data_IF_628268968238
#
_entry.id   IF_628268968238
#
_cell.length_a   1.000
_cell.length_b   1.000
_cell.length_c   1.000
_cell.angle_alpha   90.00
_cell.angle_beta   90.00
_cell.angle_gamma   90.00
#
_symmetry.space_group_name_H-M   'P 1'
#
loop_
_entity.id
_entity.type
_entity.pdbx_description
1 polymer ?
#
# COMPACT_ATOMS: atom_id res chain seq x y z
N UNK A 1 16.55 12.97 1.81
CA UNK A 1 17.07 14.34 1.38
C UNK A 1 16.28 15.36 2.54
N UNK A 2 15.20 15.76 2.35
CA UNK A 2 14.45 16.84 3.66
C UNK A 2 15.24 16.37 4.79
N UNK A 3 14.96 15.35 5.73
CA UNK A 3 15.66 14.81 7.02
C UNK A 3 17.19 15.49 7.01
N UNK A 4 17.85 15.34 6.28
CA UNK A 4 19.11 15.41 6.09
C UNK A 4 19.90 16.91 6.03
N UNK A 5 18.79 17.65 5.15
CA UNK A 5 18.97 19.50 5.18
C UNK A 5 17.99 19.67 6.70
N UNK A 6 17.22 19.26 7.27
CA UNK A 6 17.03 19.47 8.81
C UNK A 6 18.03 19.13 9.93
N UNK A 7 18.80 18.80 9.62
CA UNK A 7 20.04 18.10 10.25
C UNK A 7 21.31 19.08 9.83
N UNK A 8 20.84 20.05 8.93
CA UNK A 8 22.16 21.03 8.57
C UNK A 8 23.37 19.99 7.59
N UNK A 9 22.87 18.83 7.19
CA UNK A 9 23.57 18.44 6.62
C UNK A 9 23.96 19.10 4.90
N UNK A 10 24.07 19.91 4.63
CA UNK A 10 24.26 21.10 3.20
C UNK A 10 24.80 20.17 1.89
N UNK A 11 26.04 19.40 2.44
CA UNK A 11 26.61 18.87 1.48
C UNK A 11 26.25 17.64 1.45
N UNK A 12 25.18 17.11 1.89
CA UNK A 12 25.08 15.56 1.16
C UNK A 12 24.63 15.45 0.18
N UNK A 13 25.42 14.39 -0.53
CA UNK A 13 24.95 14.05 -1.28
C UNK A 13 23.73 13.73 -1.97
N UNK A 14 23.13 13.73 -2.86
CA UNK A 14 22.06 13.07 -3.62
C UNK A 14 21.76 11.60 -3.46
N UNK A 15 21.36 10.91 -2.27
CA UNK A 15 21.48 9.70 -2.00
C UNK A 15 19.99 8.86 -2.61
N UNK A 16 20.03 8.22 -3.76
CA UNK A 16 18.62 7.45 -4.15
C UNK A 16 18.93 6.27 -3.45
N UNK A 17 17.93 5.19 -3.35
CA UNK A 17 17.53 4.26 -2.68
C UNK A 17 17.04 3.70 -4.30
N UNK A 18 17.92 2.13 -4.47
CA UNK A 18 17.64 1.33 -5.54
C UNK A 18 16.13 0.77 -5.68
N UNK A 19 15.11 1.84 -6.47
CA UNK A 19 14.24 1.19 -7.43
C UNK A 19 14.38 -0.41 -7.72
N UNK A 20 15.36 -0.88 -8.12
CA UNK A 20 15.93 -2.17 -8.73
C UNK A 20 15.31 -3.24 -7.68
N UNK A 21 16.02 -2.80 -6.85
CA UNK A 21 16.01 -3.75 -5.42
C UNK A 21 14.59 -4.01 -4.98
N UNK A 22 13.75 -2.71 -4.30
CA UNK A 22 12.63 -2.97 -4.02
C UNK A 22 11.54 -3.83 -5.12
N UNK A 23 11.49 -3.21 -6.75
CA UNK A 23 10.86 -3.94 -7.65
C UNK A 23 11.38 -5.62 -7.55
N UNK A 24 12.63 -6.34 -7.49
CA UNK A 24 13.18 -7.48 -7.40
C UNK A 24 12.92 -8.59 -6.31
N UNK A 25 13.47 -7.95 -4.97
CA UNK A 25 13.42 -8.79 -3.90
C UNK A 25 12.20 -8.04 -3.32
N UNK A 26 11.43 -7.37 -2.59
CA UNK A 26 10.01 -6.86 -1.60
C UNK A 26 9.49 -8.55 -1.66
N UNK A 27 9.60 -9.26 -2.84
CA UNK A 27 8.76 -10.91 -2.17
C UNK A 27 6.58 -10.63 -2.24
N UNK A 28 6.53 -9.74 -1.96
CA UNK A 28 4.81 -9.43 -1.77
C UNK A 28 4.58 -8.71 -3.47
N UNK A 29 4.89 -8.72 -4.15
CA UNK A 29 4.37 -8.10 -5.50
C UNK A 29 4.96 -8.59 -6.88
N UNK A 30 3.94 -8.41 -8.06
CA UNK A 30 4.86 -8.65 -9.04
C UNK A 30 5.65 -8.11 -10.33
N UNK A 31 6.95 -7.13 -9.54
CA UNK A 31 6.95 -6.42 -10.13
C UNK A 31 6.88 -5.55 -10.68
N UNK A 32 7.55 -5.45 -11.89
CA UNK A 32 6.86 -4.78 -13.32
C UNK A 32 5.59 -4.91 -13.50
N UNK A 33 4.54 -6.11 -12.95
CA UNK A 33 3.38 -6.33 -13.47
C UNK A 33 2.22 -5.47 -12.35
N UNK A 34 3.33 -5.07 -11.03
CA UNK A 34 2.89 -4.64 -10.66
C UNK A 34 2.76 -4.27 -9.15
N UNK A 35 2.59 -4.19 -8.02
CA UNK A 35 2.53 -3.92 -6.57
C UNK A 35 1.61 -3.08 -5.79
N UNK A 36 2.27 -3.31 -4.28
CA UNK A 36 0.98 -1.99 -3.47
C UNK A 36 2.09 -1.61 -2.43
N UNK A 37 1.32 -0.31 -2.12
CA UNK A 37 2.21 0.41 -0.79
C UNK A 37 2.99 -0.52 -0.06
N UNK A 38 1.97 -1.02 1.01
CA UNK A 38 2.20 -1.36 2.09
C UNK A 38 3.37 -2.55 2.07
N UNK A 39 2.94 -3.44 1.31
CA UNK A 39 4.34 -4.55 0.71
C UNK A 39 5.54 -3.52 0.64
N UNK A 40 5.93 -2.73 -0.26
CA UNK A 40 7.12 -1.99 -0.66
C UNK A 40 7.46 -1.15 0.58
N UNK A 41 6.81 -0.56 1.44
CA UNK A 41 7.06 0.39 2.72
C UNK A 41 6.85 -0.79 4.09
N UNK A 42 6.85 -1.84 4.19
CA UNK A 42 7.22 -3.26 5.11
C UNK A 42 8.78 -3.31 4.53
N UNK A 43 8.73 -3.91 3.46
CA UNK A 43 9.75 -4.54 2.89
C UNK A 43 11.47 -3.18 3.04
N UNK A 44 10.68 -2.07 2.94
CA UNK A 44 11.63 -1.13 3.23
C UNK A 44 12.07 -0.85 4.91
N UNK A 45 11.06 -1.12 5.71
CA UNK A 45 11.07 -1.12 7.43
C UNK A 45 11.79 -2.59 7.62
N UNK A 46 11.30 -3.62 6.61
CA UNK A 46 11.68 -4.64 7.77
C UNK A 46 13.13 -4.93 6.94
N UNK A 47 13.60 -5.29 5.75
CA UNK A 47 15.14 -5.28 5.34
C UNK A 47 15.71 -4.07 4.78
N UNK A 48 15.39 -2.99 4.29
CA UNK A 48 15.82 -2.06 4.14
C UNK A 48 16.23 -2.50 2.43
N UNK A 49 17.06 -0.71 1.89
CA UNK A 49 17.07 -0.51 0.36
C UNK A 49 18.68 -0.60 0.55
N UNK A 50 19.23 -1.25 -0.29
CA UNK A 50 20.83 -0.37 -0.95
C UNK A 50 20.63 0.85 -1.71
N UNK A 51 21.47 1.40 -1.65
CA UNK A 51 21.60 2.45 -2.64
C UNK A 51 21.81 2.39 -4.63
N UNK A 52 20.90 3.24 -4.71
CA UNK A 52 21.15 3.41 -6.38
C UNK A 52 22.37 2.67 -6.98
N UNK A 53 23.46 3.18 -6.35
CA UNK A 53 24.83 2.63 -7.12
C UNK A 53 25.69 1.66 -6.55
N UNK A 54 24.46 1.10 -5.90
CA UNK A 54 24.84 -0.44 -5.81
C UNK A 54 24.24 -1.26 -6.43
N UNK A 55 22.45 -1.10 -7.11
CA UNK A 55 21.81 -2.01 -7.69
C UNK A 55 20.82 -0.62 -8.67
N UNK A 56 22.02 -0.46 -9.95
CA UNK A 56 21.32 0.33 -10.84
C UNK A 56 19.84 -0.14 -11.03
N UNK A 57 18.77 0.96 -11.33
CA UNK A 57 17.41 0.97 -12.24
C UNK A 57 18.02 0.26 -13.42
N UNK A 58 17.23 -1.17 -14.28
CA UNK A 58 17.84 -1.83 -15.17
C UNK A 58 16.44 -2.02 -15.50
N UNK A 59 15.49 -1.66 -15.14
CA UNK A 59 14.00 -1.84 -16.10
C UNK A 59 13.61 -0.80 -17.23
N UNK A 60 14.23 -1.22 -18.00
CA UNK A 60 13.84 -0.42 -19.53
C UNK A 60 12.74 -1.26 -20.02
N UNK A 61 11.56 -0.67 -19.68
CA UNK A 61 10.14 -0.23 -20.69
C UNK A 61 9.29 0.78 -20.40
N UNK A 62 9.84 1.64 -20.76
CA UNK A 62 8.89 2.47 -21.48
C UNK A 62 7.89 2.48 -22.96
N UNK A 63 6.86 2.82 -22.60
CA UNK A 63 6.01 2.72 -23.87
C UNK A 63 6.56 4.25 -24.31
N UNK A 64 6.96 4.14 -25.38
CA UNK A 64 7.27 5.78 -26.95
C UNK A 64 6.05 5.60 -27.18
N UNK A 65 4.82 6.43 -26.80
CA UNK A 65 3.81 7.18 -27.20
C UNK A 65 3.56 8.73 -26.80
N UNK A 66 4.70 8.98 -26.47
CA UNK A 66 4.52 10.34 -25.52
C UNK A 66 5.74 11.37 -25.60
N UNK A 67 6.99 11.13 -26.80
CA UNK A 67 7.86 11.63 -27.65
C UNK A 67 8.91 12.43 -26.21
N UNK A 68 9.33 11.54 -25.38
CA UNK A 68 10.80 11.92 -24.49
C UNK A 68 11.47 11.65 -24.70
N UNK A 69 12.71 12.38 -24.69
CA UNK A 69 13.82 12.49 -25.21
C UNK A 69 14.93 11.29 -24.52
N UNK A 70 15.92 10.81 -25.12
CA UNK A 70 17.26 10.29 -24.46
C UNK A 70 17.77 10.55 -23.63
N UNK A 71 17.73 12.16 -23.00
CA UNK A 71 18.47 12.56 -21.79
C UNK A 71 18.24 12.15 -20.55
N UNK A 72 16.56 11.60 -20.36
CA UNK A 72 16.48 11.18 -19.21
C UNK A 72 16.95 9.85 -18.64
N UNK A 73 17.71 9.25 -19.76
CA UNK A 73 18.22 7.68 -19.55
C UNK A 73 19.91 8.12 -19.72
N UNK A 74 20.31 9.56 -19.12
CA UNK A 74 21.65 9.75 -19.43
C UNK A 74 22.90 9.37 -18.30
N UNK A 75 24.20 8.97 -18.07
CA UNK A 75 25.04 8.72 -19.49
C UNK A 75 26.02 7.72 -18.66
N UNK A 76 26.93 7.10 -19.34
CA UNK A 76 27.99 5.63 -19.62
C UNK A 76 27.11 4.71 -19.73
N UNK A 77 25.58 4.56 -18.98
CA UNK A 77 24.77 2.93 -19.33
C UNK A 77 24.03 2.81 -20.51
N UNK A 78 23.82 3.62 -21.30
CA UNK A 78 22.70 4.07 -22.40
C UNK A 78 23.51 3.86 -23.24
N UNK A 79 24.85 4.32 -23.77
CA UNK A 79 25.39 4.39 -25.04
C UNK A 79 25.85 2.68 -25.82
N UNK A 80 25.54 1.78 -25.19
CA UNK A 80 25.52 0.28 -26.00
C UNK A 80 24.13 -0.01 -25.97
N UNK A 81 23.73 0.11 -26.80
CA UNK A 81 22.73 -0.92 -28.04
C UNK A 81 21.48 -0.35 -28.50
N UNK A 82 21.08 0.93 -28.41
CA UNK A 82 19.65 0.87 -29.22
C UNK A 82 19.52 2.39 -30.07
N UNK A 83 20.80 1.78 -31.04
CA UNK A 83 21.09 2.83 -31.85
C UNK A 83 20.18 2.80 -33.42
N UNK A 84 19.28 1.79 -33.60
CA UNK A 84 18.70 1.33 -35.10
C UNK A 84 17.17 0.88 -35.10
N UNK A 85 16.41 1.74 -34.02
CA UNK A 85 15.20 1.62 -33.87
C UNK A 85 14.11 3.19 -34.08
N UNK A 86 13.85 3.65 -35.02
CA UNK A 86 13.48 5.01 -34.69
C UNK A 86 11.69 5.17 -35.12
N UNK A 87 11.25 4.69 -33.40
CA UNK A 87 9.88 4.60 -33.89
C UNK A 87 8.49 5.63 -33.58
N UNK A 88 9.16 6.53 -34.54
CA UNK A 88 8.08 7.71 -35.04
C UNK A 88 7.63 7.27 -36.55
N UNK A 89 7.86 6.59 -36.98
CA UNK A 89 7.45 6.01 -38.75
C UNK A 89 6.98 4.23 -38.73
N UNK A 90 8.13 3.72 -37.48
CA UNK A 90 8.41 2.67 -37.79
C UNK A 90 7.49 1.41 -37.18
N UNK A 91 6.60 0.73 -37.80
CA UNK A 91 5.49 -0.29 -37.27
C UNK A 91 6.17 -1.16 -36.24
N UNK A 92 5.57 -2.12 -35.11
CA UNK A 92 5.99 -3.57 -34.65
C UNK A 92 6.69 -3.89 -35.27
N UNK A 93 7.59 -5.06 -35.24
CA UNK A 93 8.21 -6.45 -35.30
C UNK A 93 6.70 -7.35 -35.65
N UNK A 94 6.26 -7.88 -37.18
CA UNK A 94 5.24 -8.81 -37.08
C UNK A 94 5.31 -9.93 -36.15
N UNK A 95 6.70 -10.28 -35.55
CA UNK A 95 7.32 -11.16 -34.67
C UNK A 95 8.09 -11.01 -33.62
N UNK A 96 7.74 -9.82 -32.53
CA UNK A 96 8.78 -9.68 -31.71
C UNK A 96 9.57 -10.79 -30.92
N UNK A 97 10.98 -10.10 -30.91
CA UNK A 97 11.46 -11.11 -30.26
C UNK A 97 12.02 -10.21 -28.31
N UNK A 98 11.21 -11.22 -27.37
CA UNK A 98 11.24 -10.83 -25.94
C UNK A 98 12.20 -10.50 -25.54
N UNK A 99 13.56 -10.83 -26.25
CA UNK A 99 14.80 -10.27 -25.56
C UNK A 99 15.42 -9.04 -26.21
N UNK A 100 14.87 -8.45 -27.24
CA UNK A 100 15.25 -7.34 -28.00
C UNK A 100 14.43 -6.50 -28.57
N UNK A 101 12.70 -6.92 -28.56
CA UNK A 101 11.93 -6.25 -29.05
C UNK A 101 11.53 -4.71 -27.89
N UNK A 102 10.94 -3.62 -27.93
CA UNK A 102 10.80 -2.98 -27.54
C UNK A 102 9.46 -3.33 -26.48
N UNK A 103 9.11 -2.95 -25.30
CA UNK A 103 8.68 -3.47 -24.85
C UNK A 103 6.80 -3.12 -24.86
N UNK A 104 6.69 -2.15 -25.97
CA UNK A 104 5.33 -1.98 -26.41
C UNK A 104 5.02 -2.62 -27.50
N UNK A 105 6.17 -3.56 -28.03
CA UNK A 105 5.84 -4.69 -29.25
C UNK A 105 5.46 -6.17 -28.27
N UNK A 106 5.89 -6.18 -27.40
CA UNK A 106 5.75 -7.40 -26.62
C UNK A 106 4.37 -7.98 -25.74
N UNK A 107 3.50 -8.84 -26.36
CA UNK A 107 2.33 -9.13 -25.53
C UNK A 107 2.55 -9.32 -23.80
N UNK A 108 1.92 -8.95 -23.11
CA UNK A 108 2.02 -8.32 -21.92
C UNK A 108 2.54 -9.56 -21.06
N UNK A 109 1.93 -10.92 -21.46
CA UNK A 109 2.88 -12.08 -21.04
C UNK A 109 4.48 -12.35 -21.12
N UNK A 110 4.83 -11.63 -21.82
CA UNK A 110 6.13 -11.12 -21.57
C UNK A 110 6.91 -10.32 -20.99
N UNK A 111 5.98 -9.75 -20.69
CA UNK A 111 6.19 -8.46 -19.31
C UNK A 111 6.90 -9.32 -18.18
N UNK A 112 8.18 -8.98 -17.92
CA UNK A 112 8.15 -10.10 -16.85
C UNK A 112 7.79 -9.61 -15.55
N UNK A 113 7.20 -9.65 -14.70
CA UNK A 113 6.85 -9.46 -13.22
C UNK A 113 8.64 -9.40 -13.03
N UNK A 114 9.66 -9.77 -12.57
CA UNK A 114 11.17 -9.22 -12.12
C UNK A 114 12.01 -9.57 -13.44
N UNK A 115 12.40 -8.28 -13.77
CA UNK A 115 13.10 -8.18 -15.23
C UNK A 115 14.38 -8.71 -14.70
N UNK A 116 15.04 -8.41 -13.51
CA UNK A 116 16.26 -9.12 -12.97
C UNK A 116 16.08 -9.98 -11.37
N UNK A 117 16.40 -11.22 -11.20
CA UNK A 117 16.02 -11.98 -10.23
C UNK A 117 17.05 -11.20 -9.30
N UNK A 118 16.41 -11.32 -8.13
CA UNK A 118 16.95 -10.89 -6.95
C UNK A 118 18.17 -10.99 -6.27
N UNK A 119 18.45 -12.91 -6.82
CA UNK A 119 19.44 -13.58 -6.45
C UNK A 119 21.08 -12.71 -7.17
N UNK A 120 20.53 -12.54 -8.47
CA UNK A 120 21.35 -11.44 -9.18
C UNK A 120 21.71 -10.16 -8.86
N UNK A 121 21.32 -9.45 -7.61
CA UNK A 121 21.62 -7.93 -7.34
C UNK A 121 23.06 -8.48 -6.12
N UNK A 122 23.64 -7.48 -6.01
CA UNK A 122 25.06 -7.34 -5.08
C UNK A 122 24.31 -8.03 -3.82
N UNK A 123 24.79 -9.04 -3.05
CA UNK A 123 24.42 -8.99 -1.81
C UNK A 123 25.06 -8.45 -1.20
N UNK A 124 26.50 -7.96 -0.91
CA UNK A 124 27.31 -7.30 -0.06
C UNK A 124 27.30 -5.81 0.63
N UNK A 125 25.81 -5.21 -0.36
CA UNK A 125 25.36 -3.84 -0.62
C UNK A 125 24.79 -3.43 1.36
N UNK A 126 25.51 -2.59 1.85
CA UNK A 126 24.83 -1.78 2.67
C UNK A 126 23.47 -0.98 2.75
N UNK A 127 22.41 -1.88 3.57
CA UNK A 127 20.77 -1.51 3.07
C UNK A 127 20.85 -0.70 4.40
N UNK A 128 19.81 0.32 4.13
CA UNK A 128 18.83 1.42 5.20
C UNK A 128 17.74 1.19 4.84
N UNK A 129 17.60 0.76 6.62
CA UNK A 129 16.24 0.88 6.88
C UNK A 129 15.35 2.14 6.72
N UNK A 130 14.27 1.66 6.41
CA UNK A 130 13.57 3.03 6.58
C UNK A 130 12.66 2.89 8.20
N UNK A 131 12.80 3.41 9.01
CA UNK A 131 12.35 3.38 10.06
C UNK A 131 11.09 3.55 10.22
N UNK A 132 10.27 4.35 10.26
CA UNK A 132 8.85 4.54 10.13
C UNK A 132 8.17 5.35 9.03
N UNK A 133 7.11 4.24 8.62
CA UNK A 133 6.43 4.88 7.42
C UNK A 133 4.76 4.77 8.26
N UNK A 134 3.99 5.66 7.51
CA UNK A 134 2.58 6.17 8.03
C UNK A 134 1.63 6.11 6.72
N UNK A 135 0.23 5.71 7.26
CA UNK A 135 -0.84 5.53 6.37
C UNK A 135 -1.85 6.83 6.60
N UNK A 136 -2.09 7.64 5.90
CA UNK A 136 -2.82 8.74 6.20
C UNK A 136 -4.65 7.80 5.51
N UNK A 137 -5.50 7.75 6.22
CA UNK A 137 -6.30 7.37 5.75
C UNK A 137 -7.39 7.75 4.94
N UNK A 138 -7.79 6.97 3.59
CA UNK A 138 -8.81 7.74 2.06
C UNK A 138 -10.12 7.47 2.79
N UNK A 139 -10.94 8.17 1.72
CA UNK A 139 -12.46 8.22 2.30
C UNK A 139 -13.09 6.27 1.73
N UNK A 140 -12.29 5.00 1.62
CA UNK A 140 -12.07 3.91 2.01
C UNK A 140 -12.32 3.07 3.66
N UNK A 141 -11.11 3.79 3.70
CA UNK A 141 -11.08 3.68 5.02
C UNK A 141 -12.03 4.35 5.98
N UNK A 142 -13.10 5.67 5.98
CA UNK A 142 -14.09 6.44 6.63
C UNK A 142 -13.37 7.64 6.70
N UNK A 143 -12.65 8.36 6.25
CA UNK A 143 -12.26 9.67 6.24
C UNK A 143 -12.99 10.42 5.70
N UNK A 144 -13.30 11.81 5.77
CA UNK A 144 -13.94 12.94 4.69
C UNK A 144 -12.74 13.43 3.86
N UNK A 145 -12.96 14.08 3.17
CA UNK A 145 -12.17 14.18 1.91
C UNK A 145 -11.41 15.57 2.63
N UNK A 146 -12.25 16.64 3.66
CA UNK A 146 -11.26 17.54 4.13
C UNK A 146 -10.46 17.62 4.95
N UNK A 147 -10.43 16.56 5.60
CA UNK A 147 -9.92 15.83 6.67
C UNK A 147 -8.58 14.60 6.59
N UNK A 148 -8.91 14.07 5.59
CA UNK A 148 -7.55 13.66 4.37
C UNK A 148 -6.69 14.55 3.93
N UNK A 149 -7.28 16.15 3.12
CA UNK A 149 -6.75 16.82 2.64
C UNK A 149 -5.68 17.51 3.28
N UNK A 150 -6.25 18.05 4.42
CA UNK A 150 -5.80 18.40 6.00
C UNK A 150 -4.73 17.49 6.18
N UNK A 151 -4.77 16.49 6.32
CA UNK A 151 -3.40 15.94 7.33
C UNK A 151 -2.39 15.34 6.08
N UNK A 152 -2.86 15.49 4.78
CA UNK A 152 -2.11 15.20 4.00
C UNK A 152 -0.80 16.45 3.45
N UNK A 153 -1.24 17.66 3.49
CA UNK A 153 -1.00 18.82 3.85
C UNK A 153 -0.31 19.37 4.62
N UNK A 154 -0.25 18.38 5.97
CA UNK A 154 0.01 18.83 7.29
C UNK A 154 1.58 17.68 6.90
N UNK A 155 1.19 16.77 6.57
CA UNK A 155 2.31 15.15 6.39
C UNK A 155 3.30 15.65 5.36
N UNK A 156 2.77 16.72 4.58
CA UNK A 156 3.61 16.81 3.06
C UNK A 156 4.38 18.41 3.86
N UNK A 157 4.04 19.29 4.72
CA UNK A 157 4.88 19.95 5.63
C UNK A 157 5.96 19.49 6.63
N UNK A 158 5.36 18.63 6.96
CA UNK A 158 6.34 18.05 8.37
C UNK A 158 7.25 16.91 7.72
N UNK A 159 6.96 15.88 7.23
CA UNK A 159 7.54 14.94 6.35
C UNK A 159 8.06 14.58 4.81
N UNK A 160 7.73 15.45 4.16
CA UNK A 160 7.75 15.76 3.29
C UNK A 160 7.05 15.17 1.94
N UNK A 161 7.25 14.30 0.79
CA UNK A 161 6.60 13.89 -0.49
C UNK A 161 6.09 12.76 0.44
N UNK A 162 4.99 12.47 -0.15
CA UNK A 162 4.04 11.32 0.11
C UNK A 162 3.67 10.63 -1.50
N UNK A 163 3.55 9.05 -1.28
CA UNK A 163 3.18 8.26 -1.79
C UNK A 163 1.78 8.21 -1.68
N UNK A 164 1.22 8.71 -3.54
CA UNK A 164 -0.18 8.30 -3.68
C UNK A 164 -0.46 7.75 -4.64
N UNK A 165 -1.70 7.06 -5.11
CA UNK A 165 -2.40 6.24 -5.95
C UNK A 165 -3.47 6.67 -6.39
N UNK A 166 -3.94 6.70 -7.62
CA UNK A 166 -4.64 7.37 -8.46
C UNK A 166 -5.60 6.84 -9.58
N UNK A 167 -6.38 6.50 -9.66
CA UNK A 167 -6.84 5.97 -11.58
C UNK A 167 -6.38 7.07 -12.29
N UNK A 168 -5.61 6.72 -13.38
CA UNK A 168 -5.86 7.27 -15.26
C UNK A 168 -6.51 6.30 -15.86
N UNK A 169 -7.07 7.46 -16.64
CA UNK A 169 -8.36 7.48 -17.52
C UNK A 169 -7.31 7.99 -19.18
N UNK A 170 -8.35 6.86 -19.99
CA UNK A 170 -7.83 7.21 -21.58
C UNK A 170 -7.27 8.84 -21.85
N UNK A 171 -8.38 9.50 -21.09
CA UNK A 171 -8.00 11.07 -21.72
C UNK A 171 -6.80 11.71 -20.98
N UNK A 172 -5.80 10.98 -19.93
CA UNK A 172 -4.75 11.43 -19.08
C UNK A 172 -4.02 12.42 -20.26
N UNK A 173 -3.70 11.75 -21.23
CA UNK A 173 -2.92 11.62 -22.46
C UNK A 173 -3.47 13.00 -23.31
N UNK A 174 -4.89 13.33 -23.09
CA UNK A 174 -5.82 14.08 -23.90
C UNK A 174 -5.38 15.60 -23.72
N UNK A 175 -4.84 16.89 -24.65
CA UNK A 175 -4.82 18.09 -24.11
C UNK A 175 -6.28 19.02 -23.80
N UNK A 176 -6.94 18.52 -24.18
CA UNK A 176 -8.42 18.33 -23.74
C UNK A 176 -8.95 18.56 -22.75
N UNK A 177 -8.35 17.60 -21.75
CA UNK A 177 -8.49 17.08 -20.43
C UNK A 177 -7.39 18.19 -19.37
N UNK A 178 -6.79 19.05 -20.19
CA UNK A 178 -5.96 19.69 -19.59
C UNK A 178 -6.26 21.58 -19.14
N UNK A 179 -5.89 21.97 -18.09
CA UNK A 179 -6.53 23.33 -18.21
C UNK A 179 -5.09 24.31 -18.74
N UNK A 180 -5.42 25.41 -19.00
CA UNK A 180 -4.28 26.36 -19.54
C UNK A 180 -3.57 26.62 -18.22
N UNK A 181 -3.72 26.38 -17.23
CA UNK A 181 -2.96 26.31 -15.66
C UNK A 181 -1.95 24.86 -15.71
N UNK A 182 -2.46 23.87 -16.43
CA UNK A 182 -1.86 22.63 -16.58
C UNK A 182 -2.56 21.47 -15.54
N UNK A 183 -3.88 21.88 -15.36
CA UNK A 183 -4.70 21.03 -14.08
C UNK A 183 -5.09 20.15 -15.16
N UNK A 184 -5.21 18.61 -15.01
CA UNK A 184 -5.95 17.98 -15.01
C UNK A 184 -6.79 17.34 -14.40
N UNK A 185 -7.98 17.53 -15.29
CA UNK A 185 -9.76 16.76 -15.16
C UNK A 185 -9.95 16.19 -16.24
N UNK A 186 -10.50 14.80 -15.08
CA UNK A 186 -10.96 14.13 -16.50
C UNK A 186 -12.08 13.98 -16.56
N UNK A 187 -12.35 13.93 -18.23
CA UNK A 187 -13.68 14.71 -18.92
C UNK A 187 -14.46 13.38 -19.50
N UNK A 188 -13.78 12.41 -20.01
CA UNK A 188 -14.03 10.80 -20.90
C UNK A 188 -13.26 9.90 -21.20
N UNK A 189 -13.63 8.84 -21.08
CA UNK A 189 -12.55 7.83 -21.27
C UNK A 189 -12.58 6.69 -19.86
N UNK A 190 -12.43 5.50 -20.27
CA UNK A 190 -12.48 4.60 -19.29
C UNK A 190 -11.26 4.68 -18.33
N UNK A 191 -11.61 3.91 -17.77
CA UNK A 191 -10.17 3.37 -16.64
C UNK A 191 -9.19 2.53 -17.25
N UNK A 192 -7.87 3.28 -17.03
CA UNK A 192 -6.68 2.25 -17.74
C UNK A 192 -6.42 1.58 -16.66
N UNK A 193 -6.34 2.50 -14.89
CA UNK A 193 -5.50 1.25 -13.90
C UNK A 193 -5.03 2.52 -13.00
N UNK A 194 -4.72 1.94 -12.27
CA UNK A 194 -4.45 2.52 -11.20
C UNK A 194 -2.90 3.07 -11.13
N UNK A 195 -2.26 4.22 -10.73
CA UNK A 195 -1.24 4.52 -10.70
C UNK A 195 -0.48 5.02 -9.59
N UNK A 196 0.55 4.87 -9.57
CA UNK A 196 1.48 5.57 -8.16
C UNK A 196 2.06 6.23 -8.65
N UNK A 197 1.89 7.70 -7.69
CA UNK A 197 2.99 8.61 -8.04
C UNK A 197 3.48 9.56 -6.47
N UNK A 198 4.20 10.49 -6.47
CA UNK A 198 4.36 11.17 -5.49
C UNK A 198 3.94 12.91 -5.32
N UNK A 199 2.72 12.67 -4.46
CA UNK A 199 2.59 14.08 -4.17
C UNK A 199 3.64 14.80 -3.52
N UNK A 200 3.80 15.56 -4.19
CA UNK A 200 4.71 16.87 -3.64
C UNK A 200 4.86 18.38 -2.73
N UNK A 201 3.28 18.55 -2.97
CA UNK A 201 2.74 19.94 -2.50
C UNK A 201 1.25 20.18 -3.41
N UNK A 202 0.54 21.50 -2.92
CA UNK A 202 -0.76 21.81 -3.40
C UNK A 202 -0.61 22.61 -3.99
N UNK A 203 -1.95 23.86 -4.13
CA UNK A 203 -2.50 25.22 -4.54
C UNK A 203 -3.30 25.68 -4.91
N UNK A 204 -3.16 26.73 -5.43
CA UNK A 204 -4.66 26.93 -6.40
C UNK A 204 -4.32 27.86 -7.39
N UNK A 205 -4.57 27.83 -8.25
CA UNK A 205 -4.37 28.46 -9.47
C UNK A 205 -4.96 30.09 -9.61
N UNK A 206 -4.66 30.29 -10.76
CA UNK A 206 -5.26 32.03 -10.86
C UNK A 206 -6.69 31.91 -11.31
N UNK A 207 -7.12 30.80 -11.62
CA UNK A 207 -9.02 30.83 -11.51
C UNK A 207 -9.37 30.33 -10.10
N UNK A 208 -8.64 30.01 -9.23
CA UNK A 208 -9.38 29.98 -7.86
C UNK A 208 -10.13 28.41 -8.04
N UNK A 209 -8.93 27.27 -8.79
CA UNK A 209 -9.09 25.96 -8.65
C UNK A 209 -7.23 25.13 -7.58
N UNK A 210 -8.22 24.81 -7.07
CA UNK A 210 -7.42 24.02 -5.79
C UNK A 210 -7.00 22.76 -6.70
N UNK A 211 -5.76 22.43 -6.23
CA UNK A 211 -4.48 21.23 -7.09
C UNK A 211 -3.69 20.45 -6.04
N UNK A 212 -3.67 19.57 -6.71
CA UNK A 212 -2.51 18.44 -5.78
C UNK A 212 -1.17 18.68 -7.01
N UNK A 213 -0.14 18.90 -6.71
CA UNK A 213 1.30 18.73 -7.41
C UNK A 213 2.03 17.59 -7.18
N UNK A 214 1.58 16.62 -8.38
CA UNK A 214 2.24 15.31 -8.02
C UNK A 214 3.62 15.33 -8.98
N UNK A 215 4.38 14.62 -8.73
CA UNK A 215 5.57 13.86 -9.53
C UNK A 215 5.30 12.70 -9.91
N UNK A 216 5.18 13.01 -11.16
CA UNK A 216 5.35 11.22 -12.27
C UNK A 216 6.87 10.53 -12.35
N UNK A 217 6.83 9.52 -12.57
CA UNK A 217 7.65 8.32 -13.04
C UNK A 217 8.56 8.59 -14.40
N UNK A 218 7.70 9.32 -14.85
CA UNK A 218 7.92 9.52 -16.69
C UNK A 218 9.29 9.97 -17.06
N UNK A 219 10.22 10.54 -16.40
CA UNK A 219 11.25 11.31 -16.77
C UNK A 219 10.64 12.99 -17.03
N UNK A 220 11.52 13.64 -16.75
CA UNK A 220 11.70 15.37 -16.65
C UNK A 220 11.26 15.60 -17.96
N UNK A 221 11.39 15.16 -19.42
CA UNK A 221 10.73 15.27 -20.30
C UNK A 221 9.36 15.25 -20.44
N UNK A 222 8.32 14.94 -19.44
CA UNK A 222 7.09 14.75 -19.61
C UNK A 222 6.44 15.98 -18.55
N UNK A 223 5.02 16.66 -19.66
CA UNK A 223 4.56 17.84 -19.19
C UNK A 223 5.61 18.82 -18.64
N UNK A 224 5.98 19.26 -17.07
CA UNK A 224 6.29 20.50 -16.56
C UNK A 224 7.45 19.83 -15.93
N UNK A 225 8.93 19.29 -16.39
CA UNK A 225 9.76 18.60 -15.73
C UNK A 225 9.39 17.47 -14.91
N UNK A 226 8.35 16.39 -15.74
CA UNK A 226 7.63 15.43 -15.03
C UNK A 226 7.30 15.23 -13.46
N UNK A 227 6.43 16.83 -13.52
CA UNK A 227 5.26 17.27 -12.60
C UNK A 227 4.32 17.52 -14.02
N UNK A 228 2.65 17.64 -12.72
CA UNK A 228 1.67 17.47 -13.27
C UNK A 228 0.95 17.85 -11.51
N UNK A 229 -0.41 18.84 -12.45
CA UNK A 229 -1.19 19.24 -11.21
C UNK A 229 -2.62 18.40 -11.12
N UNK A 230 -3.19 17.94 -10.57
CA UNK A 230 -4.37 17.04 -10.47
C UNK A 230 -5.41 17.93 -9.60
N UNK A 231 -6.66 18.10 -10.34
CA UNK A 231 -8.42 18.77 -9.40
C UNK A 231 -8.34 18.07 -7.70
N UNK A 232 -8.16 19.28 -6.95
CA UNK A 232 -8.13 18.87 -5.77
C UNK A 232 -9.72 18.70 -5.25
N UNK A 233 -9.90 17.73 -4.29
CA UNK A 233 -11.02 17.56 -3.96
C UNK A 233 -11.48 16.19 -4.17
N UNK A 234 -13.34 15.70 -4.37
CA UNK A 234 -13.87 14.90 -4.79
C UNK A 234 -13.56 14.13 -5.97
N UNK A 235 -13.05 15.08 -7.33
CA UNK A 235 -12.21 14.69 -8.20
C UNK A 235 -10.78 14.61 -8.57
N UNK A 236 -10.28 14.08 -7.75
CA UNK A 236 -8.80 14.12 -7.55
C UNK A 236 -8.79 12.48 -7.88
N UNK A 237 -9.37 12.42 -9.13
CA UNK A 237 -9.00 10.42 -9.64
C UNK A 237 -8.95 9.57 -9.00
N UNK A 238 -9.88 9.49 -7.72
CA UNK A 238 -9.94 8.44 -6.60
C UNK A 238 -8.33 8.64 -5.23
N UNK A 239 -8.03 9.35 -5.76
CA UNK A 239 -6.93 9.62 -4.85
C UNK A 239 -7.02 9.74 -3.49
N UNK A 240 -8.33 10.64 -2.77
CA UNK A 240 -9.00 10.99 -1.68
C UNK A 240 -9.83 9.52 -1.38
N UNK A 241 -10.08 8.95 -2.13
CA UNK A 241 -10.37 7.12 -1.76
C UNK A 241 -9.34 6.11 -1.45
N UNK A 242 -8.10 6.46 -1.64
CA UNK A 242 -7.15 5.40 -1.64
C UNK A 242 -5.84 6.06 -0.55
N UNK A 243 -6.50 7.02 -0.15
CA UNK A 243 -5.11 7.53 1.04
C UNK A 243 -4.16 7.79 0.16
N UNK A 244 -3.29 8.24 1.70
CA UNK A 244 -1.81 8.58 1.47
C UNK A 244 -0.35 7.59 2.18
N UNK A 245 0.45 7.38 1.76
CA UNK A 245 1.75 6.59 2.53
C UNK A 245 2.51 7.80 2.77
N UNK A 246 3.54 7.96 3.91
CA UNK A 246 4.88 8.71 3.78
C UNK A 246 5.65 7.94 4.59
N UNK A 247 7.11 8.29 4.89
CA UNK A 247 8.04 8.14 6.00
C UNK A 247 8.59 9.43 6.71
N UNK A 248 8.63 8.79 8.04
CA UNK A 248 9.13 9.91 9.07
C UNK A 248 10.34 9.58 9.69
N UNK A 249 11.15 10.24 9.18
CA UNK A 249 12.85 10.30 9.55
C UNK A 249 13.19 11.43 10.73
N UNK A 250 12.21 12.01 11.84
CA UNK A 250 12.19 12.72 12.94
C UNK A 250 12.99 12.09 13.92
N UNK A 251 12.78 10.23 13.93
CA UNK A 251 13.49 9.45 14.80
C UNK A 251 13.71 8.30 14.25
N UNK A 252 15.29 8.36 13.24
CA UNK A 252 15.48 7.02 12.21
C UNK A 252 15.86 5.64 13.25
N UNK A 253 16.22 5.81 14.44
CA UNK A 253 16.60 4.77 15.30
C UNK A 253 15.42 4.07 16.25
N UNK A 254 14.10 4.89 16.23
CA UNK A 254 12.91 4.17 16.54
C UNK A 254 11.62 4.30 15.82
N UNK A 255 11.51 2.80 15.65
CA UNK A 255 10.25 2.43 14.64
C UNK A 255 9.41 2.75 15.60
N UNK A 256 8.16 3.43 14.85
CA UNK A 256 6.72 3.97 15.29
C UNK A 256 5.84 3.51 14.74
N UNK A 257 5.70 2.73 13.79
CA UNK A 257 5.28 2.45 12.37
C UNK A 257 3.89 1.13 13.30
N UNK A 258 2.52 1.14 13.49
CA UNK A 258 1.88 0.43 14.31
C UNK A 258 1.79 -0.66 13.10
N UNK A 259 1.74 -2.09 13.80
CA UNK A 259 1.12 -3.44 12.88
C UNK A 259 -0.48 -2.68 12.20
N UNK A 260 -0.33 -3.29 10.84
CA UNK A 260 -1.57 -3.49 10.63
C UNK A 260 -2.29 -4.67 10.70
N UNK A 261 -3.49 -4.36 10.42
CA UNK A 261 -4.51 -5.34 11.03
C UNK A 261 -5.36 -5.31 9.28
N UNK A 262 -5.10 -6.50 8.86
CA UNK A 262 -6.05 -6.90 7.57
C UNK A 262 -6.92 -8.57 8.28
N UNK A 263 -7.94 -8.91 6.80
CA UNK A 263 -8.57 -9.82 6.34
C UNK A 263 -9.26 -10.31 8.00
N UNK A 264 -9.74 -9.69 8.75
CA UNK A 264 -10.24 -9.88 10.32
C UNK A 264 -11.71 -10.64 10.05
N UNK A 265 -11.93 -12.19 10.02
CA UNK A 265 -12.77 -12.39 9.96
C UNK A 265 -13.08 -12.64 11.49
N UNK A 266 -14.62 -12.88 12.00
CA UNK A 266 -15.25 -13.20 13.05
C UNK A 266 -16.38 -14.14 12.43
N UNK A 267 -15.89 -15.57 13.29
CA UNK A 267 -16.92 -16.73 13.12
C UNK A 267 -17.28 -17.81 14.57
N UNK A 268 -18.36 -18.00 14.33
CA UNK A 268 -18.45 -19.09 15.89
C UNK A 268 -18.62 -20.33 15.26
N UNK A 269 -17.95 -20.66 16.19
CA UNK A 269 -17.64 -22.54 16.04
C UNK A 269 -18.09 -22.76 17.23
N UNK A 270 -19.66 -23.64 17.42
CA UNK A 270 -19.85 -24.60 18.53
C UNK A 270 -19.55 -25.86 18.30
N UNK A 271 -19.19 -26.22 19.51
CA UNK A 271 -18.67 -27.65 19.76
C UNK A 271 -19.82 -28.79 20.54
N UNK A 272 -20.27 -29.85 20.38
CA UNK A 272 -21.48 -30.03 21.26
C UNK A 272 -20.55 -31.26 22.14
N UNK A 273 -21.16 -31.38 23.30
CA UNK A 273 -20.59 -32.29 24.18
C UNK A 273 -20.77 -33.76 24.26
N UNK A 274 -19.69 -34.56 24.50
CA UNK A 274 -19.34 -36.07 24.64
C UNK A 274 -20.43 -36.94 24.13
N UNK A 275 -20.27 -37.95 23.89
CA UNK A 275 -21.11 -38.27 23.64
C UNK A 275 -22.15 -39.85 24.48
N UNK A 276 -21.72 -39.25 25.17
CA UNK A 276 -22.66 -39.95 26.49
C UNK A 276 -23.71 -39.32 27.45
N UNK A 277 -23.77 -37.75 26.49
CA UNK A 277 -25.03 -36.67 26.88
C UNK A 277 -25.98 -36.91 25.48
N UNK A 278 -25.02 -36.99 24.31
CA UNK A 278 -25.64 -36.75 22.87
C UNK A 278 -27.47 -36.99 23.05
N UNK A 279 -28.05 -37.49 23.46
CA UNK A 279 -29.24 -37.64 23.77
C UNK A 279 -29.82 -36.32 24.01
N UNK A 280 -29.10 -35.80 25.08
CA UNK A 280 -29.73 -34.04 25.19
C UNK A 280 -29.74 -33.19 24.53
N UNK A 281 -28.75 -32.77 23.47
CA UNK A 281 -28.47 -32.09 22.51
C UNK A 281 -27.84 -30.78 23.21
N UNK A 282 -26.57 -30.78 24.12
CA UNK A 282 -25.89 -30.32 24.78
C UNK A 282 -24.98 -29.52 24.09
N UNK A 283 -24.83 -28.21 24.10
CA UNK A 283 -23.76 -27.25 23.52
C UNK A 283 -22.54 -27.75 24.86
N UNK A 284 -21.14 -27.99 24.65
CA UNK A 284 -19.85 -28.30 25.57
C UNK A 284 -19.41 -26.60 25.67
N UNK A 285 -18.93 -26.11 24.23
CA UNK A 285 -18.22 -25.19 24.08
C UNK A 285 -18.94 -24.24 23.00
N UNK A 286 -18.81 -22.61 22.74
CA UNK A 286 -19.14 -22.30 21.74
C UNK A 286 -17.84 -21.09 21.59
N UNK A 287 -17.06 -21.35 20.41
CA UNK A 287 -15.98 -20.15 20.10
C UNK A 287 -16.74 -19.41 19.82
N UNK A 288 -16.22 -17.91 20.04
CA UNK A 288 -15.74 -17.11 19.20
C UNK A 288 -14.29 -17.14 18.64
N UNK A 289 -14.56 -17.85 17.21
CA UNK A 289 -13.18 -17.49 16.47
C UNK A 289 -13.21 -16.34 15.90
N UNK A 290 -11.63 -15.95 16.32
CA UNK A 290 -11.02 -14.51 15.78
C UNK A 290 -9.86 -14.66 14.78
N UNK A 291 -9.96 -14.65 13.16
CA UNK A 291 -8.74 -15.05 12.62
C UNK A 291 -8.65 -13.36 12.12
N UNK A 292 -7.35 -13.16 12.20
CA UNK A 292 -6.47 -12.09 11.14
C UNK A 292 -5.04 -12.05 10.67
N UNK A 293 -4.86 -11.05 9.66
CA UNK A 293 -3.46 -11.14 9.47
C UNK A 293 -2.84 -9.75 10.11
N UNK A 294 -2.00 -9.65 10.13
CA UNK A 294 -0.19 -8.82 10.41
C UNK A 294 0.73 -8.79 9.59
N UNK A 295 0.73 -7.41 9.41
CA UNK A 295 1.99 -6.99 7.95
C UNK A 295 3.29 -7.92 8.39
N UNK A 296 3.76 -7.10 10.20
CA UNK A 296 4.67 -8.23 10.73
C UNK A 296 3.98 -8.49 11.75
N UNK A 297 5.33 -9.48 12.47
CA UNK A 297 5.13 -10.15 13.94
C UNK A 297 4.65 -9.74 14.64
N UNK A 298 3.34 -9.67 15.37
CA UNK A 298 2.51 -9.21 15.90
C UNK A 298 1.93 -9.72 17.24
N UNK A 299 1.38 -9.92 18.66
CA UNK A 299 0.69 -10.06 19.42
C UNK A 299 -0.68 -9.19 19.50
N UNK A 300 -1.57 -10.62 18.89
CA UNK A 300 -3.06 -10.18 18.78
C UNK A 300 -3.75 -10.00 19.94
N UNK A 301 -4.93 -9.46 20.88
CA UNK A 301 -5.73 -9.15 21.33
C UNK A 301 -7.11 -9.04 20.75
N UNK A 302 -7.97 -10.20 21.28
CA UNK A 302 -9.57 -9.72 21.09
C UNK A 302 -10.25 -9.68 22.58
N UNK A 303 -10.94 -8.90 22.32
CA UNK A 303 -11.60 -8.50 23.64
C UNK A 303 -13.20 -8.59 23.23
N UNK A 304 -14.05 -9.31 23.74
CA UNK A 304 -15.92 -9.05 23.19
C UNK A 304 -16.73 -8.50 24.72
N UNK A 305 -17.27 -7.68 24.48
CA UNK A 305 -18.32 -7.22 25.46
C UNK A 305 -19.60 -7.31 25.21
N UNK A 306 -20.40 -8.28 25.98
CA UNK A 306 -21.85 -7.88 25.75
C UNK A 306 -22.59 -6.37 25.83
N UNK A 307 -23.57 -5.85 25.53
CA UNK A 307 -24.27 -4.44 25.57
C UNK A 307 -25.17 -4.80 26.69
N UNK A 308 -26.31 -5.72 26.63
CA UNK A 308 -26.81 -5.48 27.69
C UNK A 308 -26.29 -6.45 29.04
N UNK A 309 -25.58 -7.33 28.93
CA UNK A 309 -24.98 -8.10 30.37
C UNK A 309 -23.72 -7.35 30.71
N UNK A 310 -23.23 -6.68 30.08
CA UNK A 310 -22.05 -6.05 30.40
C UNK A 310 -20.57 -6.87 30.23
N UNK A 311 -21.12 -8.50 30.27
CA UNK A 311 -20.30 -9.68 30.36
C UNK A 311 -19.08 -9.11 29.26
N UNK A 312 -17.93 -9.20 29.75
CA UNK A 312 -16.90 -9.22 29.04
C UNK A 312 -15.70 -10.39 28.83
N UNK A 313 -15.15 -11.11 27.85
CA UNK A 313 -14.38 -11.83 27.53
C UNK A 313 -12.93 -11.38 26.95
N UNK A 314 -12.11 -11.94 27.10
CA UNK A 314 -10.70 -11.48 25.87
C UNK A 314 -9.68 -12.76 26.27
N UNK A 315 -8.97 -13.08 25.11
CA UNK A 315 -7.38 -13.34 24.17
C UNK A 315 -6.76 -12.70 23.82
N UNK A 316 -5.51 -13.69 24.26
CA UNK A 316 -4.30 -12.78 23.50
C UNK A 316 -3.36 -14.24 23.07
N UNK A 317 -2.44 -13.36 21.86
CA UNK A 317 -1.54 -14.43 21.63
C UNK A 317 -0.59 -14.21 22.88
N UNK A 318 0.58 -15.74 23.06
CA UNK A 318 1.66 -16.27 23.69
C UNK A 318 2.94 -15.30 22.45
N UNK A 319 2.67 -15.62 21.05
CA UNK A 319 3.77 -15.26 20.52
C UNK A 319 3.65 -14.19 19.41
N UNK A 320 4.79 -13.56 19.01
CA UNK A 320 5.20 -12.84 17.83
C UNK A 320 4.75 -13.44 16.74
N UNK A 321 3.80 -13.15 16.13
CA UNK A 321 3.53 -14.40 14.19
C UNK A 321 2.81 -13.13 13.67
N UNK A 322 2.62 -13.54 12.53
CA UNK A 322 2.12 -12.82 11.62
C UNK A 322 0.02 -13.18 10.98
N UNK A 323 0.33 -14.54 11.10
CA UNK A 323 -1.15 -15.23 11.11
C UNK A 323 -1.73 -15.37 12.59
N UNK A 324 -2.76 -14.52 13.22
CA UNK A 324 -3.42 -14.83 14.04
C UNK A 324 -5.05 -15.58 14.09
N UNK A 325 -4.83 -16.89 15.08
CA UNK A 325 -6.33 -17.40 15.10
C UNK A 325 -6.31 -17.57 16.65
N UNK A 326 -7.64 -16.65 16.64
CA UNK A 326 -7.76 -16.50 18.72
C UNK A 326 -9.21 -17.04 19.28
N UNK A 327 -9.24 -18.00 19.93
CA UNK A 327 -10.35 -18.67 20.14
C UNK A 327 -11.26 -18.46 21.92
N UNK A 328 -12.37 -17.73 21.46
CA UNK A 328 -13.24 -17.25 23.05
C UNK A 328 -14.11 -18.14 23.37
N UNK A 329 -13.87 -18.66 24.73
CA UNK A 329 -15.45 -19.58 25.01
C UNK A 329 -16.34 -18.64 25.57
N UNK A 330 -16.95 -18.74 24.63
CA UNK A 330 -18.65 -17.82 24.76
C UNK A 330 -19.67 -18.33 26.03
N UNK A 331 -19.52 -19.69 26.02
CA UNK A 331 -20.09 -20.54 27.08
C UNK A 331 -19.40 -20.43 28.69
N UNK A 332 -18.51 -20.20 28.43
CA UNK A 332 -17.65 -20.07 29.50
C UNK A 332 -17.87 -18.38 30.56
N UNK A 333 -17.55 -17.92 29.57
CA UNK A 333 -17.32 -16.39 30.10
C UNK A 333 -19.30 -16.13 30.17
N UNK A 334 -20.14 -16.34 29.97
CA UNK A 334 -21.62 -16.48 29.89
C UNK A 334 -22.24 -15.31 29.50
N UNK A 335 -21.54 -15.15 27.59
CA UNK A 335 -22.28 -14.41 26.69
C UNK A 335 -22.66 -14.88 25.74
N UNK A 336 -24.16 -15.13 25.95
CA UNK A 336 -25.17 -15.81 24.69
C UNK A 336 -26.10 -15.01 24.66
N UNK A 337 -27.19 -15.41 23.17
CA UNK A 337 -28.23 -14.46 23.58
C UNK A 337 -27.96 -13.14 23.79
N UNK A 338 -26.84 -12.06 23.43
CA UNK A 338 -26.84 -10.59 23.70
C UNK A 338 -26.38 -10.17 22.41
N UNK A 339 -26.53 -8.68 22.30
CA UNK A 339 -25.72 -8.21 21.26
C UNK A 339 -24.46 -7.79 22.08
N UNK A 340 -23.22 -7.97 20.98
CA UNK A 340 -21.51 -7.62 21.75
C UNK A 340 -20.69 -6.80 20.72
N UNK A 341 -20.00 -5.67 21.32
CA UNK A 341 -18.87 -5.47 20.71
C UNK A 341 -17.86 -6.24 20.74
N UNK A 342 -16.76 -6.30 19.75
CA UNK A 342 -15.75 -6.76 19.52
C UNK A 342 -14.62 -5.97 18.96
N UNK A 343 -13.62 -5.84 19.97
CA UNK A 343 -12.20 -4.86 19.50
C UNK A 343 -11.27 -5.94 19.55
N UNK A 344 -10.27 -5.21 18.42
CA UNK A 344 -9.16 -6.06 18.34
C UNK A 344 -7.64 -5.22 18.73
N UNK A 345 -6.52 -5.63 19.19
CA UNK A 345 -5.33 -4.98 19.04
C UNK A 345 -3.84 -5.61 18.87
N UNK A 346 -3.39 -4.84 18.09
CA UNK A 346 -2.35 -5.73 17.87
C UNK A 346 -1.03 -4.81 18.36
N UNK A 347 0.01 -5.39 19.03
CA UNK A 347 0.77 -5.02 19.53
C UNK A 347 2.48 -5.39 18.61
N UNK A 348 3.06 -4.92 18.38
CA UNK A 348 4.67 -5.33 17.65
C UNK A 348 5.92 -5.44 18.82
N UNK A 349 6.65 -5.98 18.07
CA UNK A 349 8.00 -5.90 19.38
C UNK A 349 8.45 -4.47 19.58
N UNK A 350 8.51 -3.73 19.04
CA UNK A 350 8.71 -2.56 19.15
C UNK A 350 7.00 -1.47 20.79
N UNK A 351 6.72 -2.09 20.78
CA UNK A 351 5.35 -2.05 21.28
C UNK A 351 4.34 -0.69 20.53
N UNK A 352 4.61 -0.94 19.94
CA UNK A 352 3.46 -0.01 18.99
C UNK A 352 2.22 -0.85 18.52
N UNK A 353 0.93 0.32 19.13
CA UNK A 353 0.06 -0.71 19.22
C UNK A 353 -0.87 -0.68 18.37
N UNK A 354 -1.84 -0.96 17.27
CA UNK A 354 -2.99 -0.75 16.67
C UNK A 354 -4.10 -1.15 16.90
N UNK A 355 -5.34 -0.78 16.67
CA UNK A 355 -6.82 -1.21 17.14
C UNK A 355 -7.71 -1.46 16.08
N UNK A 356 -8.60 -2.28 16.08
CA UNK A 356 -9.37 -2.46 14.70
C UNK A 356 -10.86 -2.79 15.71
N UNK A 357 -11.73 -1.98 14.99
CA UNK A 357 -13.05 -2.24 15.71
C UNK A 357 -13.43 -0.60 15.72
N UNK A 358 -14.46 -0.50 17.01
CA UNK A 358 -15.37 -1.87 17.35
C UNK A 358 -16.36 -1.95 16.74
N UNK A 359 -16.52 -3.45 16.30
CA UNK A 359 -18.02 -3.98 15.29
C UNK A 359 -18.81 -4.28 16.12
N UNK A 360 -20.28 -4.31 16.16
CA UNK A 360 -21.02 -4.97 16.76
C UNK A 360 -21.85 -5.54 15.75
N UNK A 361 -21.80 -7.08 16.23
CA UNK A 361 -22.77 -8.57 16.28
C UNK A 361 -23.62 -8.89 17.05
N UNK A 362 -24.53 -10.00 16.54
CA UNK A 362 -25.10 -10.54 17.21
C UNK A 362 -24.97 -11.81 17.84
N UNK A 363 -24.77 -12.03 19.11
CA UNK A 363 -24.34 -13.49 19.52
C UNK A 363 -25.59 -14.49 19.73
N UNK A 364 -26.07 -15.09 18.93
CA UNK A 364 -26.78 -15.83 18.81
C UNK A 364 -26.82 -16.98 20.41
N UNK A 365 -28.24 -17.20 20.56
CA UNK A 365 -29.05 -18.50 22.10
C UNK A 365 -28.52 -19.61 21.72
N UNK A 366 -28.12 -20.67 22.79
CA UNK A 366 -27.72 -21.84 22.84
C UNK A 366 -28.63 -22.96 22.11
N UNK A 367 -30.29 -22.41 21.88
CA UNK A 367 -30.83 -22.84 21.25
C UNK A 367 -30.47 -23.12 19.24
N UNK A 368 -30.39 -21.49 19.44
CA UNK A 368 -30.03 -21.51 17.55
C UNK A 368 -28.55 -22.05 17.40
N UNK A 369 -27.66 -22.20 18.02
CA UNK A 369 -26.50 -22.52 18.30
C UNK A 369 -27.02 -24.83 17.48
N UNK A 370 -27.60 -25.10 18.13
CA UNK A 370 -28.14 -26.75 18.09
C UNK A 370 -28.77 -26.49 16.81
N UNK A 371 -29.81 -25.70 16.48
CA UNK A 371 -30.32 -25.83 15.06
C UNK A 371 -29.68 -25.91 14.04
N UNK A 372 -28.58 -25.15 14.00
CA UNK A 372 -27.80 -25.14 12.91
C UNK A 372 -27.00 -26.19 12.64
N UNK A 373 -26.25 -27.23 13.90
CA UNK A 373 -26.03 -28.19 13.55
C UNK A 373 -26.39 -29.25 13.13
N UNK A 374 -27.46 -29.23 13.56
CA UNK A 374 -28.78 -30.44 12.78
C UNK A 374 -29.21 -30.18 11.41
#
# INVERSE_FOLDING_TARGET
>A
CVSRLDRGDENARLDFFSAQELTSCAGQGDGCAGGNAPAAFYHMKSEGLAREECSPYRMRCFNDDTGISQSAADSETSQHRSSHFDSSTQACPLKPDPMTSPCKCLPSVFHLASPVSCDLLPDACPKTKVPHYFFIAGTAEGSTIPLLERHMMQELLLAGPLYVSLLLYQDFYDPVSWTESGIYVHKRGDVLGKHAVAAVGWGTDAESRDYWLLLNSFGSGWQQEGYFKVLRGESALEMTKFGAWGTDWSHPDKDRSKPTIADVELAFSPVLADVADAASGSLGNVYLMASAFTDEPARLLVRIQGLSNTVTGQVKDSEYKVEHVLKLDLLDIGLLDDRAKVQLWAVDRAQNTASWGPYTLEVPSKRTFLLAQS
#
